data_IF_852652049604
#
_entry.id   IF_852652049604
#
_cell.length_a   1.000
_cell.length_b   1.000
_cell.length_c   1.000
_cell.angle_alpha   90.00
_cell.angle_beta   90.00
_cell.angle_gamma   90.00
#
_symmetry.space_group_name_H-M   'P 1'
#
loop_
_entity.id
_entity.type
_entity.pdbx_description
1 polymer ?
#
# COMPACT_ATOMS: atom_id res chain seq x y z
N UNK A 1 -9.20 -10.67 19.14
CA UNK A 1 -9.42 -10.03 17.55
C UNK A 1 -8.17 -9.84 16.71
N UNK A 2 -7.42 -10.73 15.72
CA UNK A 2 -5.94 -10.62 15.13
C UNK A 2 -6.23 -9.85 14.01
N UNK A 3 -5.72 -8.07 14.48
CA UNK A 3 -5.61 -6.89 13.38
C UNK A 3 -4.46 -6.86 12.65
N UNK A 4 -4.09 -5.86 11.66
CA UNK A 4 -3.01 -5.42 11.51
C UNK A 4 -1.96 -4.79 12.55
N UNK A 5 -1.25 -4.78 12.63
CA UNK A 5 0.07 -4.28 13.59
C UNK A 5 1.15 -3.11 13.29
N UNK A 6 1.04 -2.18 14.03
CA UNK A 6 2.13 -1.24 13.29
C UNK A 6 3.31 -1.85 13.55
N UNK A 7 4.22 -1.64 11.94
CA UNK A 7 5.74 -1.72 12.26
C UNK A 7 5.99 -0.67 13.33
N UNK A 8 7.88 -1.17 13.59
CA UNK A 8 8.90 0.32 14.40
C UNK A 8 8.71 1.22 14.07
N UNK A 9 8.26 2.04 14.82
CA UNK A 9 8.35 3.67 14.63
C UNK A 9 9.81 3.92 13.90
N UNK A 10 9.28 4.50 12.31
CA UNK A 10 9.95 4.96 11.27
C UNK A 10 10.25 4.16 10.07
N UNK A 11 9.47 2.76 10.39
CA UNK A 11 9.36 1.91 9.22
C UNK A 11 7.83 1.60 8.42
N UNK A 12 8.35 1.72 7.42
CA UNK A 12 7.00 1.38 6.56
C UNK A 12 6.19 0.00 6.58
N UNK A 13 5.39 -0.44 6.19
CA UNK A 13 5.16 -2.09 5.97
C UNK A 13 4.41 -2.12 4.77
N UNK A 14 4.68 -3.16 4.00
CA UNK A 14 3.98 -3.58 2.63
C UNK A 14 3.18 -4.50 3.15
N UNK A 15 2.58 -4.90 3.11
CA UNK A 15 1.18 -6.16 3.26
C UNK A 15 1.00 -6.33 1.57
N UNK A 16 1.82 -7.86 1.46
CA UNK A 16 0.89 -8.45 0.21
C UNK A 16 0.34 -9.58 -0.15
N UNK A 17 -0.49 -10.12 -0.99
CA UNK A 17 -1.37 -11.01 -1.00
C UNK A 17 -1.52 -11.14 -2.67
N UNK A 18 -2.24 -12.37 -2.57
CA UNK A 18 -2.21 -13.18 -3.93
C UNK A 18 -3.19 -13.79 -3.41
N UNK A 19 -4.17 -13.69 -5.67
CA UNK A 19 -5.56 -14.80 -5.37
C UNK A 19 -5.36 -15.00 -6.94
N UNK A 20 -5.87 -16.60 -6.67
CA UNK A 20 -5.84 -17.45 -8.43
C UNK A 20 -7.54 -17.40 -7.83
N UNK A 21 -7.83 -17.54 -9.67
CA UNK A 21 -9.39 -18.14 -9.99
C UNK A 21 -9.32 -19.02 -11.08
N UNK A 22 -9.68 -20.17 -10.80
CA UNK A 22 -9.29 -21.16 -11.86
C UNK A 22 -10.10 -20.99 -12.90
N UNK A 23 -11.62 -20.42 -12.57
CA UNK A 23 -12.62 -20.81 -13.27
C UNK A 23 -12.53 -19.18 -14.46
N UNK A 24 -11.59 -18.27 -14.08
CA UNK A 24 -11.15 -17.39 -15.29
C UNK A 24 -10.00 -17.84 -15.79
N UNK A 25 -8.61 -18.69 -15.37
CA UNK A 25 -7.42 -18.98 -15.37
C UNK A 25 -6.64 -17.77 -15.27
N UNK A 26 -7.32 -17.12 -13.93
CA UNK A 26 -6.54 -15.68 -13.91
C UNK A 26 -5.72 -15.51 -12.29
N UNK A 27 -4.72 -14.79 -12.40
CA UNK A 27 -4.31 -14.93 -11.03
C UNK A 27 -3.72 -13.19 -10.79
N UNK A 28 -3.49 -13.25 -9.43
CA UNK A 28 -3.73 -11.30 -9.30
C UNK A 28 -2.74 -10.95 -8.02
N UNK A 29 -2.15 -10.61 -7.99
CA UNK A 29 -0.67 -9.84 -6.58
C UNK A 29 -1.18 -8.64 -6.07
N UNK A 30 -1.77 -8.22 -5.10
CA UNK A 30 -1.90 -6.82 -4.70
C UNK A 30 -1.34 -6.50 -3.45
N UNK A 31 -0.99 -5.16 -2.93
CA UNK A 31 -0.33 -4.85 -1.91
C UNK A 31 -0.73 -3.40 -1.53
N UNK A 32 -0.70 -3.30 -0.47
CA UNK A 32 -1.13 -1.80 0.63
C UNK A 32 0.23 -1.30 1.00
N UNK A 33 0.79 -0.36 1.37
CA UNK A 33 1.59 0.30 1.83
C UNK A 33 1.47 1.61 2.79
N UNK A 34 1.81 0.87 4.13
CA UNK A 34 1.67 1.86 5.17
C UNK A 34 2.49 2.32 5.88
N UNK A 35 2.82 3.34 6.77
CA UNK A 35 3.70 3.84 7.38
C UNK A 35 3.55 3.45 9.02
N UNK A 36 4.40 3.75 9.83
CA UNK A 36 4.08 2.92 11.03
C UNK A 36 3.22 4.07 12.17
N UNK A 37 2.51 5.34 11.58
CA UNK A 37 1.37 5.66 12.21
C UNK A 37 -0.43 4.77 11.72
N UNK A 38 0.01 4.04 10.50
CA UNK A 38 -0.86 3.10 10.13
C UNK A 38 -1.37 4.09 8.60
N UNK A 39 -0.95 5.38 8.39
CA UNK A 39 -1.81 5.75 7.77
C UNK A 39 -1.18 5.35 5.99
N UNK A 40 -1.54 5.15 4.91
CA UNK A 40 -2.07 5.04 3.58
C UNK A 40 -0.88 5.75 3.03
N UNK A 41 0.54 4.63 2.24
CA UNK A 41 1.04 6.26 1.69
C UNK A 41 0.84 5.80 0.09
N UNK A 42 -0.08 6.73 -0.12
CA UNK A 42 -0.46 7.13 -1.52
C UNK A 42 0.36 7.71 -2.74
N UNK A 43 0.74 7.02 -3.55
CA UNK A 43 1.60 7.39 -4.50
C UNK A 43 1.10 8.49 -5.90
N UNK A 44 -0.23 8.21 -5.35
CA UNK A 44 -0.54 9.05 -6.33
C UNK A 44 -0.28 11.05 -6.57
N UNK A 45 -1.27 11.04 -5.71
CA UNK A 45 -0.73 12.12 -4.98
C UNK A 45 0.76 12.74 -4.92
N UNK A 46 1.34 12.19 -4.21
CA UNK A 46 2.78 12.21 -3.93
C UNK A 46 3.84 12.34 -5.34
N UNK A 47 3.32 11.60 -6.31
CA UNK A 47 3.95 11.60 -7.26
C UNK A 47 4.06 13.57 -8.27
N UNK A 48 2.65 13.56 -8.52
CA UNK A 48 2.15 14.58 -8.75
C UNK A 48 3.19 16.17 -8.03
N UNK A 49 3.38 15.85 -7.04
CA UNK A 49 3.81 16.89 -5.78
C UNK A 49 5.45 16.37 -5.90
N UNK A 50 5.86 15.56 -6.19
CA UNK A 50 7.35 15.41 -6.45
C UNK A 50 7.47 15.43 -7.37
N UNK A 51 7.21 16.51 -8.34
CA UNK A 51 7.20 16.59 -9.67
C UNK A 51 7.39 18.33 -9.28
N UNK A 52 6.54 19.18 -8.89
CA UNK A 52 6.12 20.47 -8.84
C UNK A 52 6.85 21.17 -7.65
N UNK A 53 7.00 22.85 -7.39
CA UNK A 53 7.77 23.48 -6.89
C UNK A 53 6.45 23.06 -5.14
N UNK A 54 7.70 23.22 -4.05
CA UNK A 54 6.94 22.67 -3.11
C UNK A 54 6.80 23.93 -1.94
N UNK A 55 6.04 24.80 -1.84
CA UNK A 55 6.23 25.58 -0.61
C UNK A 55 4.60 25.81 0.59
N UNK A 56 3.77 25.56 -0.22
CA UNK A 56 2.63 25.38 0.52
C UNK A 56 1.27 24.27 -0.03
N UNK A 57 1.94 23.72 0.49
CA UNK A 57 0.64 21.63 0.60
C UNK A 57 0.43 21.09 1.66
N UNK A 58 -0.89 21.22 2.26
CA UNK A 58 -1.40 20.29 3.33
C UNK A 58 -0.40 18.93 3.87
N UNK A 59 0.31 18.47 2.29
CA UNK A 59 0.94 17.04 2.47
C UNK A 59 2.05 17.13 2.58
N UNK A 60 3.08 18.75 2.39
CA UNK A 60 4.34 18.51 2.49
C UNK A 60 4.88 17.61 3.57
N UNK A 61 4.60 16.99 4.82
CA UNK A 61 5.22 16.09 5.29
C UNK A 61 5.36 14.79 4.73
N UNK A 62 4.43 14.35 4.01
CA UNK A 62 3.91 12.82 3.30
C UNK A 62 5.00 12.92 2.06
N UNK A 63 5.27 13.98 1.67
CA UNK A 63 5.88 14.04 0.23
C UNK A 63 7.27 14.03 0.90
N UNK A 64 7.71 14.63 1.74
CA UNK A 64 8.99 14.91 2.28
C UNK A 64 9.37 13.32 3.02
N UNK A 65 8.76 12.82 3.33
CA UNK A 65 9.09 11.52 4.31
C UNK A 65 8.91 10.14 3.37
N UNK A 66 8.21 9.91 1.78
CA UNK A 66 8.50 9.62 0.51
C UNK A 66 9.92 9.46 0.09
N UNK A 67 10.66 11.21 -0.17
CA UNK A 67 11.55 11.40 -0.75
C UNK A 67 12.75 11.55 -0.03
N UNK A 68 12.76 11.38 1.26
CA UNK A 68 13.86 10.69 2.53
C UNK A 68 13.22 9.38 3.01
N UNK A 69 12.90 8.49 2.53
CA UNK A 69 12.78 6.78 2.49
C UNK A 69 13.14 6.35 1.25
N UNK A 70 13.02 6.82 0.17
CA UNK A 70 13.31 6.68 -1.48
C UNK A 70 14.88 6.72 -0.87
N UNK A 71 15.46 7.74 -0.28
CA UNK A 71 17.38 8.09 -0.84
C UNK A 71 18.08 7.19 0.60
N UNK A 72 17.37 6.20 1.40
CA UNK A 72 17.83 6.10 2.68
C UNK A 72 18.41 4.45 2.27
N UNK A 73 19.30 4.04 3.13
CA UNK A 73 20.12 2.29 2.89
C UNK A 73 18.73 1.49 3.71
N UNK A 74 17.56 1.17 3.05
CA UNK A 74 16.94 0.01 3.22
C UNK A 74 17.24 -1.32 4.23
N UNK A 75 16.85 -1.31 5.31
CA UNK A 75 16.21 -2.76 6.09
C UNK A 75 15.48 -3.37 6.03
N UNK A 76 15.41 -4.37 5.21
CA UNK A 76 14.32 -5.30 4.86
C UNK A 76 14.16 -6.46 5.82
N UNK A 77 12.76 -6.21 6.16
CA UNK A 77 12.28 -7.48 6.89
C UNK A 77 11.13 -8.28 6.81
N UNK A 78 11.15 -9.64 6.31
CA UNK A 78 10.15 -10.39 5.63
C UNK A 78 9.24 -11.07 6.39
N UNK A 79 8.01 -11.31 7.30
CA UNK A 79 7.22 -11.33 8.14
C UNK A 79 5.94 -11.93 7.46
N UNK A 80 5.64 -13.21 7.92
CA UNK A 80 4.07 -13.94 7.69
C UNK A 80 2.91 -13.74 8.92
N UNK A 81 1.60 -12.57 8.31
CA UNK A 81 0.75 -12.64 8.81
C UNK A 81 -0.63 -12.98 8.57
N UNK A 82 -1.12 -13.20 9.16
CA UNK A 82 -2.22 -13.46 9.42
C UNK A 82 -3.57 -13.05 9.07
N UNK A 83 -4.10 -13.77 7.90
CA UNK A 83 -4.93 -13.24 6.84
C UNK A 83 -6.11 -12.14 7.07
N UNK A 84 -6.67 -12.45 8.64
CA UNK A 84 -7.49 -11.46 9.37
C UNK A 84 -6.70 -10.30 9.22
N UNK A 85 -5.04 -10.16 9.78
CA UNK A 85 -4.20 -8.86 9.74
C UNK A 85 -3.72 -8.28 8.79
N UNK A 86 -3.82 -9.01 7.23
CA UNK A 86 -3.36 -8.77 6.10
C UNK A 86 -5.17 -8.10 5.01
N UNK A 87 -5.90 -8.12 5.78
CA UNK A 87 -7.41 -7.91 4.99
C UNK A 87 -7.14 -7.28 3.97
N UNK A 88 -6.88 -6.18 4.02
CA UNK A 88 -6.75 -5.14 2.80
C UNK A 88 -5.84 -5.79 1.78
N UNK A 89 -4.82 -5.91 1.71
CA UNK A 89 -4.04 -6.94 0.60
C UNK A 89 -4.78 -7.86 0.15
N UNK A 90 -5.60 -8.60 1.00
CA UNK A 90 -6.94 -10.21 0.50
C UNK A 90 -7.82 -9.48 -0.20
N UNK A 91 -8.41 -8.65 -0.08
CA UNK A 91 -9.42 -7.81 -0.58
C UNK A 91 -8.82 -7.23 -1.69
N UNK A 92 -7.90 -6.91 -1.53
CA UNK A 92 -7.22 -5.88 -2.95
C UNK A 92 -6.89 -6.88 -3.89
N UNK A 93 -6.24 -8.01 -3.54
CA UNK A 93 -6.28 -9.40 -4.60
C UNK A 93 -7.21 -9.97 -5.04
N UNK A 94 -8.14 -9.94 -4.66
CA UNK A 94 -9.25 -10.81 -4.65
C UNK A 94 -10.04 -9.92 -6.24
N UNK A 95 -10.27 -8.78 -5.66
CA UNK A 95 -10.40 -7.26 -7.00
C UNK A 95 -9.85 -7.59 -7.70
N UNK A 96 -8.72 -8.07 -7.90
CA UNK A 96 -7.23 -7.99 -9.10
C UNK A 96 -7.93 -8.65 -10.18
N UNK A 97 -8.49 -9.65 -9.92
CA UNK A 97 -9.12 -10.23 -10.94
C UNK A 97 -10.30 -9.69 -12.04
N UNK A 98 -10.82 -8.78 -11.24
CA UNK A 98 -11.60 -7.83 -12.31
C UNK A 98 -10.60 -6.96 -13.26
N UNK A 99 -9.73 -7.04 -13.34
CA UNK A 99 -8.82 -5.45 -13.82
C UNK A 99 -8.08 -5.97 -14.68
N UNK A 100 -7.85 -5.78 -15.68
CA UNK A 100 -6.77 -5.85 -16.76
C UNK A 100 -5.16 -6.17 -16.25
N UNK A 101 -4.44 -6.80 -16.72
CA UNK A 101 -3.62 -7.87 -16.91
C UNK A 101 -2.09 -6.75 -16.59
N UNK A 102 -1.76 -6.30 -16.02
CA UNK A 102 -0.37 -5.47 -15.87
C UNK A 102 -0.44 -5.12 -14.54
N UNK A 103 0.59 -3.94 -14.34
CA UNK A 103 0.90 -3.39 -13.33
C UNK A 103 -0.18 -2.02 -13.04
N UNK A 104 -0.93 -2.26 -12.38
CA UNK A 104 -1.47 -0.80 -11.90
C UNK A 104 -1.54 -0.78 -10.36
N UNK A 105 -0.99 0.91 -10.23
CA UNK A 105 -1.21 1.98 -8.84
C UNK A 105 -2.50 2.40 -8.54
N UNK A 106 -3.29 2.36 -7.81
CA UNK A 106 -4.54 2.41 -7.66
C UNK A 106 -4.81 2.95 -6.43
N UNK A 107 -5.40 4.15 -6.50
CA UNK A 107 -5.22 5.16 -5.40
C UNK A 107 -6.88 4.36 -4.30
N UNK A 108 -6.18 4.45 -3.06
CA UNK A 108 -7.67 3.01 -2.21
C UNK A 108 -8.04 4.69 -1.21
N UNK A 109 -9.36 5.16 -1.63
CA UNK A 109 -9.91 6.05 -0.55
C UNK A 109 -10.60 5.28 0.29
N UNK A 110 -10.95 6.06 1.65
CA UNK A 110 -11.29 5.21 2.89
C UNK A 110 -12.72 4.58 2.20
N UNK A 111 -13.39 5.10 1.36
CA UNK A 111 -14.83 4.41 1.22
C UNK A 111 -14.82 3.16 0.74
N UNK A 112 -13.43 2.64 0.17
CA UNK A 112 -13.29 1.70 -0.85
C UNK A 112 -13.14 0.34 0.62
N UNK A 113 -12.72 0.85 1.90
CA UNK A 113 -12.63 -0.59 3.09
C UNK A 113 -13.40 -0.36 3.90
N UNK A 114 -14.90 0.19 3.64
CA UNK A 114 -15.75 -0.21 4.26
C UNK A 114 -16.56 -1.14 3.80
N UNK A 115 -16.35 -2.63 3.68
CA UNK A 115 -17.15 -3.41 3.54
C UNK A 115 -16.41 -4.97 4.94
#
# INVERSE_FOLDING_TARGET
MIGWQAPTQGWACLNMDGSVMLSQGSAAARGVLRSDEGLFIDSAATIALLQGDQTLHPHHTLVNSIKRQLKQQWEVHIMHVFREGNYVADYLASVGHSIPVGIQIVEITSSMLNH
#
